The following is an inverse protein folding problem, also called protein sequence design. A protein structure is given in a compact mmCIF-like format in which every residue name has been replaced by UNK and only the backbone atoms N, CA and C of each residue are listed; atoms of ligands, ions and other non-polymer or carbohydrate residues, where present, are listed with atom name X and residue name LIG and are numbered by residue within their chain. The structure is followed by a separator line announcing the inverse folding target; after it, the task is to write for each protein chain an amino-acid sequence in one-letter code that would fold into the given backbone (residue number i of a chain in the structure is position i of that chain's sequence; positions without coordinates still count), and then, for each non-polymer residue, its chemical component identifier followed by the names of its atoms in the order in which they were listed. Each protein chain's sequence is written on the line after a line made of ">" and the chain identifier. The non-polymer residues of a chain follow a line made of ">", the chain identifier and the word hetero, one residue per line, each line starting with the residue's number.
data_IF_712604815824
#
_entry.id   IF_712604815824
#
_cell.length_a   1.000
_cell.length_b   1.000
_cell.length_c   1.000
_cell.angle_alpha   90.00
_cell.angle_beta   90.00
_cell.angle_gamma   90.00
#
_symmetry.space_group_name_H-M   'P 1'
#
loop_
_entity.id
_entity.type
_entity.pdbx_description
1 polymer ?
#
# COMPACT_ATOMS: atom_id res chain seq x y z
N UNK A 1 18.91 -3.38 -22.12
CA UNK A 1 19.33 -3.89 -20.98
C UNK A 1 20.44 -3.33 -20.37
N UNK A 2 19.44 -2.31 -19.14
CA UNK A 2 20.46 -1.54 -18.14
C UNK A 2 20.20 -1.53 -16.51
N UNK A 3 21.36 -2.84 -15.88
CA UNK A 3 20.48 -3.33 -14.54
C UNK A 3 21.15 -1.93 -13.88
N UNK A 4 20.44 -1.60 -12.98
CA UNK A 4 20.39 -0.51 -12.35
C UNK A 4 21.09 -0.79 -10.85
N UNK A 5 22.59 -0.73 -10.33
CA UNK A 5 23.10 -1.38 -9.16
C UNK A 5 22.34 -0.55 -8.48
N UNK A 6 21.83 -1.69 -7.01
CA UNK A 6 21.18 -0.51 -5.88
C UNK A 6 22.76 -0.84 -5.00
N UNK A 7 23.27 0.95 -5.04
CA UNK A 7 23.80 0.49 -4.27
C UNK A 7 23.90 0.57 -2.23
N UNK A 8 24.03 -0.65 -1.83
CA UNK A 8 23.51 -0.71 -0.36
C UNK A 8 24.59 0.06 0.56
N UNK A 9 24.14 0.67 1.52
CA UNK A 9 24.90 1.28 2.34
C UNK A 9 23.80 0.76 3.60
N UNK A 10 24.69 -0.21 3.79
CA UNK A 10 23.75 -1.29 5.15
C UNK A 10 25.13 -1.53 5.93
N UNK A 11 25.42 -1.16 7.26
CA UNK A 11 25.70 -1.13 8.53
C UNK A 11 26.42 0.16 9.01
N UNK A 12 24.48 0.21 10.28
CA UNK A 12 24.78 0.84 10.91
C UNK A 12 23.39 1.23 12.08
N UNK A 13 22.36 0.66 11.40
CA UNK A 13 21.51 0.88 12.44
C UNK A 13 21.01 -0.30 13.30
N UNK A 14 21.85 -0.74 14.32
CA UNK A 14 21.47 -1.49 15.44
C UNK A 14 21.80 -1.16 16.46
N UNK A 15 22.06 0.25 17.20
CA UNK A 15 22.02 1.00 18.24
C UNK A 15 21.30 1.73 18.59
N UNK A 16 20.56 2.99 17.65
CA UNK A 16 20.47 3.92 17.40
C UNK A 16 18.75 3.82 17.64
N UNK A 17 17.93 4.55 18.97
CA UNK A 17 16.81 4.46 18.91
C UNK A 17 15.89 4.67 17.97
N UNK A 18 14.78 4.55 17.65
CA UNK A 18 13.93 4.35 16.52
C UNK A 18 13.47 5.98 16.27
N UNK A 19 13.98 6.12 14.59
CA UNK A 19 13.82 7.45 14.46
C UNK A 19 12.96 8.45 14.57
N UNK A 20 13.03 9.48 15.35
CA UNK A 20 11.22 10.18 16.04
C UNK A 20 10.45 9.84 14.52
N UNK A 21 9.22 10.48 15.05
CA UNK A 21 8.06 10.88 14.29
C UNK A 21 8.10 12.00 13.10
N UNK A 22 8.39 11.83 11.69
CA UNK A 22 8.43 12.93 10.91
C UNK A 22 7.32 13.44 10.78
N UNK A 23 6.35 13.95 11.13
CA UNK A 23 5.22 14.67 10.97
C UNK A 23 4.61 15.11 12.45
N UNK A 24 4.18 16.52 12.10
CA UNK A 24 3.50 17.17 13.44
C UNK A 24 2.41 16.77 13.65
N UNK A 25 1.73 17.20 14.68
CA UNK A 25 0.60 16.96 15.21
C UNK A 25 -0.46 17.48 14.36
N UNK A 26 -0.26 19.00 13.83
CA UNK A 26 -0.66 19.90 13.01
C UNK A 26 -1.03 19.19 11.74
N UNK A 27 -0.15 18.82 11.05
CA UNK A 27 -0.04 17.69 9.36
C UNK A 27 -1.31 16.74 10.00
N UNK A 28 -0.84 15.91 11.22
CA UNK A 28 -2.01 15.17 11.36
C UNK A 28 -3.65 15.45 11.32
N UNK A 29 -3.80 16.58 12.11
CA UNK A 29 -4.97 17.43 12.15
C UNK A 29 -6.02 17.72 11.21
N UNK A 30 -4.78 18.24 9.89
CA UNK A 30 -4.90 18.29 8.63
C UNK A 30 -5.32 16.84 7.38
N UNK A 31 -4.54 15.96 8.14
CA UNK A 31 -5.08 15.06 7.38
C UNK A 31 -6.54 14.34 7.46
N UNK A 32 -7.26 14.24 9.01
CA UNK A 32 -8.14 14.08 9.81
C UNK A 32 -9.18 15.08 9.30
N UNK A 33 -9.29 16.54 9.09
CA UNK A 33 -9.89 17.14 8.30
C UNK A 33 -10.24 17.02 6.85
N UNK A 34 -9.49 16.88 5.89
CA UNK A 34 -8.79 17.39 4.71
C UNK A 34 -9.93 15.53 3.93
N UNK A 35 -9.65 14.05 4.82
CA UNK A 35 -9.98 13.03 4.75
C UNK A 35 -11.44 12.69 5.23
N UNK A 36 -11.68 13.95 5.56
CA UNK A 36 -13.05 13.83 6.33
C UNK A 36 -13.77 13.01 7.49
N UNK A 37 -12.43 12.22 8.02
CA UNK A 37 -11.90 11.74 9.11
C UNK A 37 -13.59 11.33 10.20
N UNK A 38 -14.41 10.25 10.31
CA UNK A 38 -15.23 10.25 10.97
C UNK A 38 -14.99 10.35 12.45
N UNK A 39 -15.50 11.07 13.41
CA UNK A 39 -15.01 11.18 14.83
C UNK A 39 -15.38 9.82 15.65
N UNK A 40 -16.30 8.57 15.26
CA UNK A 40 -16.02 7.33 15.50
C UNK A 40 -15.40 6.48 15.13
N UNK A 41 -14.64 6.69 13.99
CA UNK A 41 -12.86 6.26 13.47
C UNK A 41 -12.10 6.20 14.45
N UNK A 42 -12.18 7.50 15.24
CA UNK A 42 -11.05 7.47 16.20
C UNK A 42 -9.02 7.69 15.74
N UNK A 43 -9.50 8.33 15.27
CA UNK A 43 -8.34 8.58 14.48
C UNK A 43 -7.46 9.12 15.53
N UNK A 44 -5.53 8.40 16.00
CA UNK A 44 -5.25 9.26 16.78
C UNK A 44 -3.54 9.07 16.15
N UNK A 45 -3.21 10.42 16.37
CA UNK A 45 -1.74 10.56 16.44
C UNK A 45 -0.98 9.85 17.74
N UNK A 46 0.10 9.44 17.08
CA UNK A 46 1.11 9.02 17.92
C UNK A 46 1.62 9.53 18.99
N UNK A 47 2.13 9.28 19.84
CA UNK A 47 2.59 9.47 21.48
C UNK A 47 4.33 9.49 21.02
N UNK A 48 4.94 10.17 21.72
CA UNK A 48 6.27 10.15 21.70
C UNK A 48 6.88 8.89 21.84
N UNK A 49 8.06 8.11 20.91
CA UNK A 49 8.49 6.53 21.05
C UNK A 49 7.41 5.67 20.45
N UNK A 50 6.27 5.73 20.48
CA UNK A 50 5.61 4.80 19.64
C UNK A 50 6.21 4.43 18.10
N UNK A 51 5.82 3.51 17.95
CA UNK A 51 6.23 2.75 16.38
C UNK A 51 4.83 2.44 15.92
N UNK A 52 5.21 2.46 14.49
CA UNK A 52 4.28 1.45 13.53
C UNK A 52 3.56 0.27 14.07
N UNK A 53 4.07 -0.32 14.61
CA UNK A 53 3.97 -1.48 14.70
C UNK A 53 3.10 -2.15 16.56
N UNK A 54 3.12 -0.34 17.07
CA UNK A 54 2.87 -0.41 18.42
C UNK A 54 1.10 -0.35 18.71
N UNK A 55 0.50 -0.45 17.69
CA UNK A 55 -0.80 -0.04 17.47
C UNK A 55 -1.56 -0.89 19.10
N UNK A 56 -2.31 0.11 19.43
CA UNK A 56 -3.46 -0.27 20.85
C UNK A 56 -4.46 -1.68 20.14
N UNK A 57 -4.69 -2.10 21.44
CA UNK A 57 -5.47 -3.34 20.85
C UNK A 57 -7.09 -2.52 20.39
N UNK A 58 -7.63 -3.00 19.50
CA UNK A 58 -8.84 -2.64 19.21
C UNK A 58 -8.67 -1.56 17.72
N UNK A 59 -7.15 -1.40 17.83
CA UNK A 59 -6.88 -0.38 16.55
C UNK A 59 -5.86 -0.68 15.65
N UNK A 60 -5.75 -0.33 13.88
CA UNK A 60 -4.68 -0.88 13.26
C UNK A 60 -3.46 0.91 12.82
N UNK A 61 -2.77 0.47 12.41
CA UNK A 61 -1.62 1.59 12.26
C UNK A 61 -1.94 1.67 10.44
N UNK A 62 -2.28 2.91 10.05
CA UNK A 62 -2.59 3.24 8.61
C UNK A 62 -1.31 4.36 8.70
N UNK A 63 -0.68 4.43 7.13
CA UNK A 63 0.77 5.24 6.92
C UNK A 63 -0.16 6.41 5.99
N UNK A 64 -0.03 7.53 6.07
CA UNK A 64 0.25 9.20 5.51
C UNK A 64 0.39 9.02 3.59
N UNK A 65 1.18 8.73 3.93
CA UNK A 65 1.30 7.82 2.08
C UNK A 65 0.19 7.33 1.54
N UNK A 66 -0.43 6.64 2.44
CA UNK A 66 -1.50 5.52 1.81
C UNK A 66 -2.98 6.88 1.24
N UNK A 67 -3.08 7.82 2.01
CA UNK A 67 -3.80 9.00 1.64
C UNK A 67 -3.41 10.06 0.95
N UNK A 68 -2.03 10.40 0.90
CA UNK A 68 -1.97 11.55 -0.23
C UNK A 68 -1.63 10.48 -0.99
N UNK A 69 -0.41 9.77 -1.86
CA UNK A 69 -0.09 9.50 -2.94
C UNK A 69 -0.79 8.60 -3.25
N UNK A 70 -1.11 7.07 -2.18
CA UNK A 70 -1.86 6.29 -2.71
C UNK A 70 -3.42 6.45 -3.44
N UNK A 71 -4.08 8.01 -3.01
CA UNK A 71 -5.56 8.26 -2.89
C UNK A 71 -5.95 6.90 -2.01
N UNK A 72 -5.38 6.39 -1.04
CA UNK A 72 -6.85 5.75 -0.56
C UNK A 72 -7.99 6.03 0.24
N UNK A 73 -8.90 6.30 0.84
CA UNK A 73 -9.91 6.71 1.10
C UNK A 73 -10.78 5.55 2.41
N UNK A 74 -11.88 6.11 3.00
CA UNK A 74 -12.34 5.46 4.29
C UNK A 74 -13.35 5.91 3.95
N UNK A 75 -14.50 4.97 4.14
CA UNK A 75 -14.26 3.69 4.17
C UNK A 75 -13.72 3.13 3.00
N UNK A 76 -12.92 1.93 3.15
CA UNK A 76 -11.79 1.26 2.24
C UNK A 76 -12.94 1.04 0.88
N UNK A 77 -12.63 1.33 -0.46
CA UNK A 77 -13.12 0.31 -1.50
C UNK A 77 -13.56 -0.85 -1.65
N UNK A 78 -14.19 -1.54 -2.14
CA UNK A 78 -14.67 -3.04 -2.05
C UNK A 78 -12.96 -3.58 -2.94
N UNK A 79 -12.81 -2.96 -4.01
CA UNK A 79 -11.33 -3.59 -4.40
C UNK A 79 -10.64 -4.14 -3.78
N UNK A 80 -9.85 -2.33 -3.18
CA UNK A 80 -8.77 -2.48 -2.01
C UNK A 80 -9.27 -3.71 -1.12
N UNK A 81 -10.31 -4.00 -0.46
CA UNK A 81 -10.46 -5.10 0.32
C UNK A 81 -11.09 -6.50 -0.13
N UNK A 82 -11.01 -6.40 -1.39
CA UNK A 82 -10.55 -7.92 -2.28
C UNK A 82 -9.11 -8.44 -2.12
N UNK A 83 -8.50 -7.20 -2.41
CA UNK A 83 -7.05 -7.35 -2.51
C UNK A 83 -6.26 -7.87 -1.55
N UNK A 84 -6.87 -7.17 -0.12
CA UNK A 84 -6.23 -7.08 1.45
C UNK A 84 -6.61 -9.07 1.49
N UNK A 85 -7.77 -9.23 1.33
CA UNK A 85 -8.39 -10.20 1.15
C UNK A 85 -8.06 -11.64 0.88
N UNK A 86 -7.48 -11.29 -0.25
CA UNK A 86 -6.93 -12.41 -1.45
C UNK A 86 -5.61 -12.78 -1.02
N UNK A 87 -4.47 -11.42 -1.03
CA UNK A 87 -3.83 -11.93 -0.75
C UNK A 87 -2.98 -11.66 0.89
N UNK A 88 -4.09 -11.89 1.60
CA UNK A 88 -4.35 -12.15 3.01
C UNK A 88 -3.09 -11.23 3.86
N UNK A 89 -2.89 -10.31 3.74
CA UNK A 89 -1.60 -9.38 4.79
C UNK A 89 -2.83 -8.31 5.34
N UNK A 90 -1.89 -7.80 6.82
CA UNK A 90 -2.58 -7.08 7.41
C UNK A 90 -2.18 -5.61 6.47
N UNK A 91 -3.18 -4.15 6.50
CA UNK A 91 -3.45 -3.10 5.31
C UNK A 91 -1.78 -2.43 5.95
N UNK A 92 -1.11 -2.31 7.49
CA UNK A 92 -0.26 -1.90 7.98
C UNK A 92 0.97 -2.81 7.61
N UNK A 93 1.02 -3.70 6.98
CA UNK A 93 2.36 -4.53 6.06
C UNK A 93 2.29 -4.40 4.74
N UNK A 94 1.35 -3.36 3.69
CA UNK A 94 1.75 -2.65 2.98
C UNK A 94 2.18 -1.65 2.77
N UNK A 95 3.20 -1.47 1.43
CA UNK A 95 4.22 -0.27 1.40
C UNK A 95 3.36 0.51 0.55
N UNK A 96 3.79 2.08 0.42
CA UNK A 96 2.92 3.01 0.22
C UNK A 96 2.28 3.13 -1.65
N UNK A 97 3.48 2.41 -2.21
CA UNK A 97 3.88 2.38 -3.77
C UNK A 97 2.48 0.84 -4.14
N UNK A 98 2.47 0.08 -3.24
CA UNK A 98 1.40 -0.71 -3.12
C UNK A 98 0.22 -0.41 -3.08
N UNK A 99 -0.20 0.43 -2.52
CA UNK A 99 -1.64 1.51 -2.98
C UNK A 99 -1.73 1.94 -3.61
N UNK A 100 -0.74 2.66 -3.72
CA UNK A 100 -0.62 3.64 -5.21
C UNK A 100 -0.91 2.53 -6.72
N UNK A 101 -0.42 1.00 -6.32
CA UNK A 101 -0.88 0.44 -7.88
C UNK A 101 -2.07 0.09 -7.35
N UNK A 102 -2.37 -0.42 -6.55
CA UNK A 102 -3.87 -0.61 -6.18
C UNK A 102 -5.09 0.30 -6.44
N UNK A 103 -4.66 1.50 -6.58
CA UNK A 103 -5.92 2.24 -6.62
C UNK A 103 -5.45 2.56 -8.11
N UNK A 104 -4.65 3.30 -8.91
CA UNK A 104 -4.42 3.52 -9.89
C UNK A 104 -5.14 2.30 -10.95
N UNK A 105 -5.15 0.79 -10.51
CA UNK A 105 -5.61 0.07 -10.92
C UNK A 105 -6.95 0.62 -11.04
N UNK A 106 -7.62 0.45 -9.95
CA UNK A 106 -8.80 0.54 -9.85
C UNK A 106 -9.11 1.58 -10.18
N UNK A 107 -8.62 3.06 -10.74
CA UNK A 107 -9.01 4.06 -11.12
C UNK A 107 -9.21 3.63 -12.48
N UNK A 108 -8.48 3.10 -13.50
CA UNK A 108 -8.20 2.86 -14.64
C UNK A 108 -9.16 1.90 -14.96
N UNK A 109 -9.83 1.02 -14.13
CA UNK A 109 -10.68 -0.18 -14.65
C UNK A 109 -11.95 0.91 -14.66
N UNK A 110 -12.44 1.62 -13.78
CA UNK A 110 -13.36 2.81 -13.62
C UNK A 110 -13.75 4.10 -13.84
N UNK A 111 -12.38 4.24 -14.83
CA UNK A 111 -12.56 5.15 -16.07
C UNK A 111 -12.87 4.47 -17.73
N UNK A 112 -12.64 3.20 -17.54
CA UNK A 112 -13.14 2.03 -18.46
C UNK A 112 -14.21 1.36 -18.62
N UNK A 113 -14.74 1.77 -17.28
CA UNK A 113 -16.41 1.15 -17.20
C UNK A 113 -16.02 -0.60 -16.91
N UNK A 114 -14.70 -1.03 -16.67
CA UNK A 114 -14.48 -1.86 -16.22
C UNK A 114 -14.44 -2.41 -14.70
N UNK A 115 -15.54 -3.35 -14.42
CA UNK A 115 -15.10 -3.71 -12.55
C UNK A 115 -13.86 -4.07 -12.51
N UNK A 116 -13.04 -3.38 -11.38
CA UNK A 116 -11.68 -3.83 -10.72
C UNK A 116 -12.18 -5.32 -10.10
N UNK A 117 -10.96 -6.25 -10.80
CA UNK A 117 -11.05 -7.35 -9.69
C UNK A 117 -9.94 -7.65 -9.49
N UNK A 118 -9.20 -8.98 -8.51
CA UNK A 118 -7.75 -9.27 -8.42
C UNK A 118 -7.55 -10.30 -9.53
N UNK A 119 -8.72 -11.01 -9.90
CA UNK A 119 -8.12 -11.72 -10.88
C UNK A 119 -7.16 -10.61 -12.07
N UNK A 120 -7.49 -9.62 -12.05
CA UNK A 120 -7.27 -8.56 -13.59
C UNK A 120 -6.30 -8.17 -13.19
N UNK A 121 -6.41 -7.73 -11.63
CA UNK A 121 -4.86 -6.53 -11.39
C UNK A 121 -3.71 -7.93 -11.64
N UNK A 122 -3.98 -9.19 -11.01
CA UNK A 122 -3.15 -10.26 -11.15
C UNK A 122 -2.74 -10.25 -12.62
N UNK A 123 -3.01 -10.09 -13.44
CA UNK A 123 -2.43 -9.48 -14.94
C UNK A 123 -1.17 -9.23 -15.10
N UNK A 124 -1.71 -8.19 -14.58
CA UNK A 124 -0.54 -6.65 -14.51
C UNK A 124 0.58 -7.18 -13.51
N UNK A 125 0.18 -7.56 -12.75
CA UNK A 125 0.95 -7.17 -10.96
C UNK A 125 1.28 -8.43 -10.70
N UNK A 126 2.60 -8.68 -9.77
CA UNK A 126 3.07 -9.66 -9.22
C UNK A 126 2.93 -8.94 -7.55
N UNK A 127 2.81 -10.11 -6.55
CA UNK A 127 3.20 -9.42 -5.51
C UNK A 127 4.51 -10.03 -5.00
N UNK A 128 5.29 -8.91 -4.57
CA UNK A 128 6.72 -9.42 -4.17
C UNK A 128 6.99 -8.72 -2.49
N UNK A 129 7.52 -8.99 -2.03
CA UNK A 129 7.71 -8.26 -0.42
C UNK A 129 9.31 -7.55 -0.38
N UNK A 130 9.47 -6.63 -0.15
CA UNK A 130 10.79 -5.64 0.21
C UNK A 130 11.00 -5.27 1.59
N UNK A 131 11.68 -5.13 1.66
CA UNK A 131 12.72 -4.93 3.08
C UNK A 131 11.42 -5.07 4.44
N UNK A 132 10.30 -6.25 4.43
CA UNK A 132 9.27 -6.51 5.29
C UNK A 132 7.99 -5.84 5.11
N UNK A 133 8.21 -5.52 3.79
CA UNK A 133 6.82 -4.83 3.78
C UNK A 133 6.27 -5.37 1.89
N UNK A 134 4.61 -5.68 1.93
CA UNK A 134 4.46 -6.08 0.25
C UNK A 134 4.04 -4.90 -0.60
N UNK A 135 4.11 -5.50 -1.48
CA UNK A 135 3.91 -4.42 -2.79
C UNK A 135 3.52 -5.27 -4.16
N UNK A 136 3.31 -4.56 -5.09
CA UNK A 136 3.46 -5.57 -6.31
C UNK A 136 4.10 -4.74 -7.21
N UNK A 137 4.68 -6.07 -8.17
CA UNK A 137 5.97 -5.54 -9.36
C UNK A 137 5.48 -5.16 -10.50
N UNK A 138 5.59 -5.00 -11.69
CA UNK A 138 4.87 -4.92 -12.90
C UNK A 138 5.32 -6.41 -13.21
N UNK A 139 4.39 -7.30 -13.74
CA UNK A 139 4.69 -8.48 -15.12
C UNK A 139 5.28 -7.95 -15.94
N UNK A 140 6.41 -8.81 -16.46
CA UNK A 140 7.37 -8.69 -17.60
C UNK A 140 6.12 -8.39 -19.00
N UNK A 141 5.33 -9.74 -18.76
CA UNK A 141 4.82 -9.81 -19.82
C UNK A 141 3.27 -9.19 -20.11
N UNK A 142 3.38 -7.94 -19.24
CA UNK A 142 2.16 -7.41 -19.40
C UNK A 142 2.47 -5.77 -20.10
N UNK A 143 1.32 -5.04 -20.16
CA UNK A 143 1.44 -3.76 -20.76
C UNK A 143 1.32 -3.07 -19.33
N UNK A 144 2.46 -1.95 -19.46
CA UNK A 144 2.26 -1.09 -18.33
C UNK A 144 1.41 -0.21 -17.99
N UNK A 145 0.40 -0.09 -17.19
CA UNK A 145 -0.69 0.89 -16.68
C UNK A 145 -0.28 1.88 -16.11
N UNK A 146 0.91 1.96 -15.34
CA UNK A 146 1.36 3.14 -14.25
C UNK A 146 2.59 3.58 -15.16
N UNK A 147 2.58 4.70 -16.00
CA UNK A 147 3.69 4.88 -16.77
C UNK A 147 4.94 5.82 -16.13
N UNK A 148 4.45 6.28 -14.80
CA UNK A 148 5.23 7.02 -14.03
C UNK A 148 5.02 6.67 -12.27
N UNK A 149 4.97 5.75 -11.68
CA UNK A 149 5.43 5.39 -10.66
C UNK A 149 5.60 6.42 -9.75
N UNK A 150 5.83 6.97 -8.58
CA UNK A 150 6.68 7.64 -8.04
C UNK A 150 7.37 6.82 -7.83
N UNK A 151 9.05 7.68 -7.81
CA UNK A 151 10.51 7.06 -7.74
C UNK A 151 10.74 6.03 -6.19
N UNK A 152 10.14 7.38 -5.11
CA UNK A 152 10.50 6.72 -3.91
C UNK A 152 9.24 7.23 -2.65
N UNK A 153 9.47 6.97 -2.07
CA UNK A 153 8.89 6.93 -0.63
C UNK A 153 9.88 7.51 0.50
N UNK A 154 10.31 8.60 0.89
CA UNK A 154 11.19 8.87 1.80
C UNK A 154 10.91 8.91 3.17
N UNK A 155 11.18 8.16 4.05
CA UNK A 155 10.85 8.30 5.88
C UNK A 155 8.90 8.32 5.78
N UNK A 156 8.16 7.23 5.12
CA UNK A 156 6.69 7.21 5.00
C UNK A 156 6.69 6.19 6.77
N UNK A 157 7.60 5.54 6.62
CA UNK A 157 7.53 4.26 7.90
C UNK A 157 7.39 5.51 9.01
N UNK A 158 7.70 6.54 9.14
CA UNK A 158 7.67 7.56 10.54
C UNK A 158 6.66 8.72 10.47
N UNK A 159 5.25 8.27 9.31
CA UNK A 159 4.55 9.24 9.04
C UNK A 159 3.13 8.11 9.67
N UNK A 160 2.92 8.24 10.55
CA UNK A 160 1.87 6.78 10.85
C UNK A 160 1.01 7.37 12.18
N UNK A 161 -0.27 6.56 11.84
CA UNK A 161 -1.11 7.21 13.02
C UNK A 161 -1.83 5.67 13.16
N UNK A 162 -3.10 5.75 14.30
CA UNK A 162 -3.83 4.38 14.55
C UNK A 162 -4.97 4.92 14.46
N UNK A 163 -6.18 4.14 13.67
CA UNK A 163 -7.65 4.41 13.65
C UNK A 163 -7.90 3.08 14.27
N UNK A 164 -9.31 3.06 14.94
CA UNK A 164 -10.44 1.90 15.19
C UNK A 164 -10.36 0.86 14.16
N UNK A 165 -10.24 -0.16 14.46
CA UNK A 165 -10.01 -1.43 13.89
C UNK A 165 -11.06 -1.93 12.68
N UNK A 166 -12.43 -1.20 13.21
CA UNK A 166 -13.49 -0.91 12.32
C UNK A 166 -13.72 -0.33 11.36
N UNK A 167 -12.96 0.53 11.42
CA UNK A 167 -12.54 1.49 10.10
C UNK A 167 -12.28 0.64 8.91
N UNK A 168 -11.63 -0.36 8.86
CA UNK A 168 -11.84 -1.59 7.19
C UNK A 168 -12.85 -2.62 7.99
N UNK A 169 -13.84 -3.18 7.13
CA UNK A 169 -15.07 -3.49 7.32
C UNK A 169 -14.87 -5.13 7.48
N UNK A 170 -13.43 -5.45 8.06
CA UNK A 170 -13.14 -6.85 7.32
C UNK A 170 -11.68 -7.32 8.50
N UNK A 171 -11.94 -8.67 9.26
CA UNK A 171 -10.80 -9.16 10.02
C UNK A 171 -9.84 -9.15 8.99
N UNK A 172 -8.76 -8.50 8.82
CA UNK A 172 -7.15 -8.53 9.03
C UNK A 172 -6.09 -9.33 9.72
N UNK A 173 -5.26 -10.36 9.07
CA UNK A 173 -4.52 -11.20 9.61
C UNK A 173 -3.15 -11.02 9.14
N UNK A 174 -2.34 -10.80 9.84
CA UNK A 174 -0.78 -10.55 9.96
C UNK A 174 -0.20 -11.35 9.39
N UNK A 175 0.12 -11.36 7.88
CA UNK A 175 0.79 -12.19 7.12
C UNK A 175 2.68 -12.59 7.74
N UNK A 176 2.84 -14.00 7.57
CA UNK A 176 4.10 -14.16 8.11
C UNK A 176 5.20 -13.92 7.20
N UNK A 177 6.30 -14.03 7.53
CA UNK A 177 7.80 -13.98 6.27
C UNK A 177 8.14 -15.06 5.98
N UNK A 178 7.08 -15.53 5.11
CA UNK A 178 7.06 -16.39 4.01
C UNK A 178 7.66 -15.60 2.71
N UNK A 179 8.24 -16.37 2.07
CA UNK A 179 8.45 -16.09 0.18
C UNK A 179 7.32 -15.77 -0.16
N UNK A 180 6.94 -14.84 -1.45
CA UNK A 180 5.87 -15.05 -2.01
C UNK A 180 6.23 -15.25 -3.25
N UNK A 181 5.31 -16.76 -3.60
CA UNK A 181 5.42 -17.43 -4.90
C UNK A 181 5.21 -16.65 -5.82
N UNK A 182 6.34 -16.77 -7.17
CA UNK A 182 6.20 -16.12 -8.30
C UNK A 182 5.11 -17.10 -8.91
N UNK A 183 3.80 -16.24 -8.96
CA UNK A 183 2.66 -16.88 -9.84
C UNK A 183 3.21 -16.57 -11.58
N UNK A 184 3.07 -17.84 -12.41
CA UNK A 184 3.10 -17.53 -13.80
C UNK A 184 1.99 -17.15 -14.54
N UNK A 185 1.10 -16.63 -14.60
CA UNK A 185 0.07 -15.78 -15.46
C UNK A 185 0.20 -16.12 -17.08
N UNK A 186 -0.28 -15.91 -17.98
CA UNK A 186 0.08 -16.07 -19.36
C UNK A 186 -0.75 -14.78 -19.25
N UNK A 187 -0.41 -13.51 -20.26
CA UNK A 187 -1.46 -12.68 -20.73
C UNK A 187 -1.90 -12.99 -21.62
N UNK A 188 -3.50 -12.71 -21.78
CA UNK A 188 -4.30 -13.67 -23.03
C UNK A 188 -3.67 -12.39 -24.38
N UNK A 189 -3.32 -13.15 -25.38
CA UNK A 189 -2.82 -12.73 -26.40
C UNK A 189 -4.01 -12.28 -26.88
N UNK A 190 -4.11 -11.27 -27.29
CA UNK A 190 -4.99 -10.46 -28.11
C UNK A 190 -4.53 -10.64 -29.43
N UNK A 191 -4.73 -11.70 -30.23
CA UNK A 191 -4.31 -11.47 -32.04
C UNK A 191 -5.25 -10.32 -32.49
N UNK A 192 -6.07 -9.71 -32.35
CA UNK A 192 -6.75 -8.71 -32.83
C UNK A 192 -7.16 -7.59 -32.01
N UNK A 193 -5.42 -6.85 -31.70
CA UNK A 193 -6.07 -5.28 -32.01
C UNK A 193 -5.31 -4.94 -32.99
N UNK A 194 -5.77 -4.58 -34.18
CA UNK A 194 -5.10 -3.76 -35.30
C UNK A 194 -5.93 -2.82 -35.23
N UNK A 195 -5.37 -1.62 -35.47
CA UNK A 195 -6.12 -0.29 -35.23
C UNK A 195 -6.71 0.48 -34.02
N UNK A 196 -5.61 1.37 -33.54
CA UNK A 196 -6.72 3.11 -33.46
C UNK A 196 -5.33 3.50 -34.30
#
# INVERSE_FOLDING_TARGET
>A
MSTVDYHEDSSDEMVAGLPPLKWSKETFDGLVRSFKFLDSWDARYPDEGQKAADAPAGYITLFWDFFLAGNFRLPATKFVLDIISYYKFHISQMHPIGMVKVRHFEFVCRSMHIEPSVTRFRVFHQMHRYQGFYSFVQRASAKKILLQPPNSFHDWKQKFFFNKVGVIPMRMTFRGKEDVPTETIQTPFSENCTRI
#
